data_IF_012401364420
#
_entry.id   IF_012401364420
#
_cell.length_a   1.000
_cell.length_b   1.000
_cell.length_c   1.000
_cell.angle_alpha   90.00
_cell.angle_beta   90.00
_cell.angle_gamma   90.00
#
_symmetry.space_group_name_H-M   'P 1'
#
loop_
_entity.id
_entity.type
_entity.pdbx_description
1 polymer ?
#
# COMPACT_ATOMS: atom_id res chain seq x y z
N UNK A 1 -56.95 -40.19 11.95
CA UNK A 1 -56.56 -40.14 12.87
C UNK A 1 -55.13 -39.38 12.65
N UNK A 2 -55.00 -37.72 12.82
CA UNK A 2 -54.06 -37.09 11.99
C UNK A 2 -53.07 -36.87 13.69
N UNK A 3 -51.39 -37.01 13.40
CA UNK A 3 -51.28 -36.84 14.11
C UNK A 3 -49.71 -36.20 13.52
N UNK A 4 -49.89 -34.98 13.28
CA UNK A 4 -48.78 -34.09 12.43
C UNK A 4 -48.41 -32.92 14.14
N UNK A 5 -47.23 -33.71 14.24
CA UNK A 5 -46.27 -32.54 14.76
C UNK A 5 -44.63 -32.95 14.88
N UNK A 6 -44.39 -32.62 13.52
CA UNK A 6 -42.85 -32.65 13.37
C UNK A 6 -42.17 -31.07 13.66
N UNK A 7 -41.37 -30.99 14.02
CA UNK A 7 -40.49 -29.95 14.40
C UNK A 7 -40.79 -28.80 15.12
N UNK A 8 -40.21 -29.22 16.72
CA UNK A 8 -40.48 -27.93 17.54
C UNK A 8 -38.64 -27.40 17.41
N UNK A 9 -39.20 -26.90 16.53
CA UNK A 9 -38.38 -25.65 16.11
C UNK A 9 -36.85 -25.02 17.52
N UNK A 10 -35.55 -25.55 17.75
CA UNK A 10 -35.00 -24.57 18.42
C UNK A 10 -34.35 -23.44 17.59
N UNK A 11 -35.02 -22.31 17.05
CA UNK A 11 -34.23 -21.59 16.56
C UNK A 11 -32.87 -20.99 17.21
N UNK A 12 -31.39 -21.64 17.37
CA UNK A 12 -30.42 -20.95 17.88
C UNK A 12 -30.61 -19.44 17.19
N UNK A 13 -31.15 -18.28 17.24
CA UNK A 13 -30.39 -16.78 16.76
C UNK A 13 -29.22 -16.71 17.01
N UNK A 14 -28.81 -16.94 16.16
CA UNK A 14 -27.02 -16.57 15.71
C UNK A 14 -26.86 -15.04 15.48
N UNK A 15 -26.95 -14.18 16.58
CA UNK A 15 -27.21 -12.80 16.69
C UNK A 15 -25.98 -12.62 15.96
N UNK A 16 -25.57 -12.19 14.15
CA UNK A 16 -24.75 -11.75 13.84
C UNK A 16 -24.75 -10.67 14.56
N UNK A 17 -24.25 -10.02 15.06
CA UNK A 17 -23.62 -8.03 15.60
C UNK A 17 -22.27 -7.96 14.81
N UNK A 18 -23.08 -7.37 13.79
CA UNK A 18 -22.24 -6.63 12.75
C UNK A 18 -21.63 -5.38 12.99
N UNK A 19 -20.28 -5.79 14.24
CA UNK A 19 -19.41 -4.53 14.32
C UNK A 19 -18.81 -3.39 13.22
N UNK A 20 -19.22 -2.53 13.16
CA UNK A 20 -18.89 -1.09 11.92
C UNK A 20 -17.70 -1.08 12.35
N UNK A 21 -16.55 -2.06 11.60
CA UNK A 21 -15.18 -1.74 11.75
C UNK A 21 -14.77 -0.24 11.05
N UNK A 22 -14.20 0.74 12.36
CA UNK A 22 -13.71 2.16 11.67
C UNK A 22 -12.33 2.02 11.09
N UNK A 23 -12.31 2.49 9.97
CA UNK A 23 -10.59 2.65 9.12
C UNK A 23 -9.50 2.63 10.65
N UNK A 24 -9.13 2.02 10.43
CA UNK A 24 -7.76 2.19 11.46
C UNK A 24 -6.99 4.07 11.05
N UNK A 25 -6.15 4.67 11.41
CA UNK A 25 -5.81 6.12 11.19
C UNK A 25 -4.94 5.70 11.83
N UNK A 26 -3.91 6.64 11.01
CA UNK A 26 -1.84 6.61 10.79
C UNK A 26 -2.13 8.35 11.00
N UNK A 27 -0.97 8.69 11.35
CA UNK A 27 -0.78 10.15 11.75
C UNK A 27 0.65 10.70 10.34
N UNK A 28 0.60 9.08 9.77
CA UNK A 28 2.20 9.39 8.99
C UNK A 28 1.45 7.84 7.64
N UNK A 29 1.90 8.06 6.65
CA UNK A 29 2.14 6.81 5.84
C UNK A 29 3.11 5.72 5.85
N UNK A 30 4.31 6.39 6.72
CA UNK A 30 5.51 5.68 7.20
C UNK A 30 5.01 4.36 7.72
N UNK A 31 3.98 5.02 9.18
CA UNK A 31 3.31 4.45 10.28
C UNK A 31 2.75 2.92 9.20
N UNK A 32 2.10 3.58 8.12
CA UNK A 32 1.08 2.43 7.28
C UNK A 32 2.12 1.47 6.69
N UNK A 33 3.40 2.09 5.92
CA UNK A 33 4.30 0.92 5.37
C UNK A 33 4.76 0.43 6.26
N UNK A 34 5.37 0.42 7.39
CA UNK A 34 6.19 -0.17 8.48
C UNK A 34 4.93 -1.65 9.09
N UNK A 35 3.34 -1.43 8.70
CA UNK A 35 2.66 -2.08 9.10
C UNK A 35 2.74 -3.15 7.93
N UNK A 36 2.51 -2.76 6.70
CA UNK A 36 2.42 -3.60 5.53
C UNK A 36 3.90 -4.15 5.76
N UNK A 37 5.21 -4.31 6.10
CA UNK A 37 6.33 -4.81 6.21
C UNK A 37 6.20 -5.98 7.30
N UNK A 38 5.36 -5.64 8.48
CA UNK A 38 5.08 -6.79 9.45
C UNK A 38 4.11 -7.47 9.13
N UNK A 39 3.06 -7.45 8.35
CA UNK A 39 1.49 -7.79 7.68
C UNK A 39 1.94 -9.17 7.16
N UNK A 40 1.45 -10.42 7.78
CA UNK A 40 1.59 -11.61 7.28
C UNK A 40 1.42 -11.21 5.66
N UNK A 41 0.32 -11.22 5.17
CA UNK A 41 0.07 -10.93 3.52
C UNK A 41 0.59 -9.98 3.39
N UNK A 42 1.63 -8.90 3.77
CA UNK A 42 2.53 -7.56 3.10
C UNK A 42 1.46 -6.37 2.88
N UNK A 43 0.37 -6.57 3.47
CA UNK A 43 -0.40 -5.59 2.87
C UNK A 43 -1.04 -4.98 4.21
N UNK A 44 -1.22 -3.21 4.40
CA UNK A 44 -1.98 -2.56 5.42
C UNK A 44 -2.81 -0.98 4.28
N UNK A 45 -4.33 -1.07 5.24
CA UNK A 45 -4.65 -0.07 4.85
C UNK A 45 -5.29 1.23 5.97
N UNK A 46 -6.16 2.69 5.67
CA UNK A 46 -6.21 3.18 6.78
C UNK A 46 -6.80 4.53 6.21
N UNK A 47 -7.14 5.20 7.04
CA UNK A 47 -7.41 6.77 7.09
C UNK A 47 -5.69 7.61 7.35
N UNK A 48 -5.42 7.71 6.66
CA UNK A 48 -4.21 9.49 6.82
C UNK A 48 -4.91 10.80 7.94
N UNK A 49 -4.32 10.71 8.98
CA UNK A 49 -5.11 11.75 9.23
C UNK A 49 -3.90 12.94 9.76
N UNK A 50 -4.21 14.01 10.71
CA UNK A 50 -3.16 14.64 11.24
C UNK A 50 -2.27 15.66 10.12
N UNK A 51 -1.14 16.37 10.23
CA UNK A 51 -0.87 17.29 9.22
C UNK A 51 -0.45 16.63 7.71
N UNK A 52 -0.22 15.57 7.27
CA UNK A 52 -0.23 14.69 6.13
C UNK A 52 -1.16 14.81 5.69
N UNK A 53 -2.23 14.35 5.92
CA UNK A 53 -3.61 14.60 5.73
C UNK A 53 -4.20 16.25 5.57
N UNK A 54 -4.14 17.03 5.75
CA UNK A 54 -4.58 18.50 5.68
C UNK A 54 -3.74 18.95 4.89
N UNK A 55 -2.16 18.62 4.47
CA UNK A 55 -1.22 19.05 3.34
C UNK A 55 -2.12 18.29 1.69
N UNK A 56 -3.37 17.05 1.83
CA UNK A 56 -3.50 16.51 1.07
C UNK A 56 -4.60 17.38 0.92
N UNK A 57 -5.34 17.25 1.78
CA UNK A 57 -6.81 18.38 1.37
C UNK A 57 -6.31 19.68 0.53
N UNK A 58 -5.61 20.64 1.21
CA UNK A 58 -5.12 21.42 0.74
C UNK A 58 -4.52 21.28 -0.77
N UNK A 59 -3.97 20.60 -0.92
CA UNK A 59 -3.39 20.23 -2.27
C UNK A 59 -4.61 19.53 -3.38
N UNK A 60 -5.62 19.05 -2.91
CA UNK A 60 -6.76 18.48 -3.86
C UNK A 60 -7.95 19.51 -3.56
N UNK A 61 -8.31 20.00 -2.49
CA UNK A 61 -9.41 21.33 -2.55
C UNK A 61 -10.50 20.39 -1.56
N UNK A 62 -10.46 18.90 -1.30
CA UNK A 62 -11.48 17.93 -1.03
C UNK A 62 -11.09 17.86 0.46
N UNK A 63 -12.43 17.76 1.24
CA UNK A 63 -12.57 17.58 2.50
C UNK A 63 -12.63 15.82 3.15
N UNK A 64 -12.91 15.38 1.81
CA UNK A 64 -13.18 13.70 2.06
C UNK A 64 -11.72 13.29 2.53
N UNK A 65 -12.07 11.83 3.91
CA UNK A 65 -10.90 11.47 4.47
C UNK A 65 -10.07 11.22 2.98
N UNK A 66 -8.38 10.96 3.34
CA UNK A 66 -7.45 10.72 2.64
C UNK A 66 -7.45 9.32 3.19
N UNK A 67 -7.24 7.60 1.93
CA UNK A 67 -7.25 7.01 2.61
C UNK A 67 -6.06 6.20 1.84
N UNK A 68 -5.91 5.36 2.61
CA UNK A 68 -4.20 5.13 2.07
C UNK A 68 -4.43 3.13 1.94
N UNK A 69 -3.40 2.82 0.83
CA UNK A 69 -3.56 1.49 0.80
C UNK A 69 -2.00 0.87 0.54
N UNK A 70 -1.93 0.15 0.92
CA UNK A 70 0.29 -0.41 1.10
C UNK A 70 -0.06 -1.92 0.37
N UNK A 71 0.79 -2.11 -0.37
CA UNK A 71 0.78 -3.63 -0.83
C UNK A 71 2.54 -3.91 -0.99
N UNK A 72 3.24 -5.20 -0.55
CA UNK A 72 4.15 -5.69 -0.73
C UNK A 72 4.11 -5.87 -2.53
N UNK A 73 5.08 -5.12 -3.12
CA UNK A 73 5.54 -5.90 -4.55
C UNK A 73 6.29 -6.89 -4.52
N UNK A 74 7.57 -6.83 -3.81
CA UNK A 74 8.68 -7.83 -3.79
C UNK A 74 9.17 -7.61 -2.42
N UNK A 75 10.08 -8.54 -1.73
CA UNK A 75 10.87 -8.64 -0.61
C UNK A 75 12.22 -9.07 -1.21
N UNK A 76 12.70 -8.29 -0.58
CA UNK A 76 14.35 -8.24 -0.76
C UNK A 76 15.14 -9.56 0.10
N UNK A 77 16.07 -9.62 -0.11
CA UNK A 77 16.56 -10.74 0.43
C UNK A 77 17.54 -10.49 2.29
N UNK A 78 17.80 -9.27 2.33
CA UNK A 78 18.02 -8.64 3.43
C UNK A 78 16.46 -8.78 4.40
N UNK A 79 16.47 -9.13 5.39
CA UNK A 79 15.35 -9.21 5.95
C UNK A 79 14.63 -7.79 6.92
N UNK A 80 13.31 -8.17 6.80
CA UNK A 80 12.55 -6.39 6.93
C UNK A 80 12.69 -5.62 5.96
N UNK A 81 13.06 -6.06 4.50
CA UNK A 81 12.97 -5.29 3.64
C UNK A 81 12.38 -5.59 2.53
N UNK A 82 11.53 -4.88 1.99
CA UNK A 82 10.42 -5.00 0.95
C UNK A 82 10.36 -3.56 -0.42
N UNK A 83 10.04 -4.08 -1.12
CA UNK A 83 9.46 -2.84 -2.29
C UNK A 83 8.03 -2.86 -1.88
N UNK A 84 7.38 -1.71 -1.63
CA UNK A 84 6.38 -1.38 -1.12
C UNK A 84 5.02 -0.70 -2.31
N UNK A 85 3.90 -1.09 -3.09
CA UNK A 85 3.85 0.15 -3.25
C UNK A 85 2.24 1.11 -2.24
N UNK A 86 2.95 2.76 -1.86
CA UNK A 86 1.54 3.08 -1.24
C UNK A 86 0.84 3.63 -2.46
N UNK A 87 -0.20 3.74 -2.43
CA UNK A 87 -1.78 4.11 -2.95
C UNK A 87 -2.47 5.56 -1.97
N UNK A 88 -2.54 6.83 -1.90
CA UNK A 88 -3.61 7.38 -1.59
C UNK A 88 -4.54 7.98 -2.43
N UNK A 89 -5.84 7.74 -1.56
CA UNK A 89 -6.58 7.88 -2.20
C UNK A 89 -7.50 9.13 -1.75
N UNK A 90 -8.44 10.16 -2.59
CA UNK A 90 -9.21 11.04 -2.14
C UNK A 90 -10.49 11.21 -2.92
N UNK A 91 -11.71 11.09 -2.50
CA UNK A 91 -12.61 11.46 -3.46
C UNK A 91 -13.01 12.93 -3.19
N UNK A 92 -14.12 13.70 -3.82
CA UNK A 92 -14.81 14.91 -3.77
C UNK A 92 -14.07 16.16 -4.48
N UNK A 93 -12.74 15.53 -5.18
CA UNK A 93 -11.88 16.34 -5.59
C UNK A 93 -12.50 17.33 -7.03
N UNK A 94 -12.49 18.41 -6.99
CA UNK A 94 -13.29 18.96 -8.06
C UNK A 94 -12.24 18.88 -9.32
N UNK A 95 -12.22 18.60 -10.70
CA UNK A 95 -11.51 17.99 -11.67
C UNK A 95 -11.67 19.39 -12.56
N UNK A 96 -10.83 20.00 -13.23
CA UNK A 96 -10.31 20.89 -14.06
C UNK A 96 -11.98 21.32 -15.00
N UNK A 97 -12.67 20.11 -15.52
CA UNK A 97 -13.90 20.40 -15.88
C UNK A 97 -14.99 20.51 -15.36
N UNK A 98 -14.84 20.80 -13.52
CA UNK A 98 -15.67 20.92 -12.79
C UNK A 98 -16.94 19.81 -12.01
N UNK A 99 -16.54 18.63 -12.60
CA UNK A 99 -16.77 17.51 -12.15
C UNK A 99 -15.99 17.31 -10.48
N UNK A 100 -16.72 16.46 -9.90
CA UNK A 100 -16.28 15.46 -8.51
C UNK A 100 -15.78 14.22 -9.33
N UNK A 101 -14.69 14.04 -8.90
CA UNK A 101 -13.96 12.43 -9.04
C UNK A 101 -13.00 12.19 -7.60
N UNK A 102 -12.61 11.47 -7.97
CA UNK A 102 -11.76 10.39 -6.66
C UNK A 102 -9.85 11.23 -7.57
N UNK A 103 -9.28 11.19 -6.92
CA UNK A 103 -7.43 11.02 -7.39
C UNK A 103 -7.31 10.65 -6.80
N UNK A 104 -6.16 9.68 -7.08
CA UNK A 104 -5.23 8.85 -7.11
C UNK A 104 -3.52 9.17 -6.83
N UNK A 105 -3.09 9.14 -6.12
CA UNK A 105 -2.41 9.49 -5.93
C UNK A 105 -0.59 8.16 -5.37
N UNK A 106 -0.18 7.27 -6.62
CA UNK A 106 0.44 6.40 -6.15
C UNK A 106 1.87 6.18 -6.16
N UNK A 107 3.19 5.72 -5.65
CA UNK A 107 4.43 5.66 -5.60
C UNK A 107 4.49 4.70 -4.89
N UNK A 108 5.36 3.88 -5.67
CA UNK A 108 6.73 2.66 -5.00
C UNK A 108 8.09 3.23 -4.12
N UNK A 109 8.35 2.32 -3.29
CA UNK A 109 9.63 2.83 -2.57
C UNK A 109 10.36 1.51 -1.92
N UNK A 110 11.24 1.60 -1.91
CA UNK A 110 12.32 0.33 -0.92
C UNK A 110 12.30 0.93 0.10
N UNK A 111 11.96 -0.09 1.44
CA UNK A 111 11.97 0.57 2.38
C UNK A 111 12.42 -0.86 3.38
N UNK A 112 13.36 -0.72 4.17
CA UNK A 112 13.31 -1.87 5.04
C UNK A 112 12.74 -1.54 6.46
N UNK A 113 12.19 -1.96 7.44
CA UNK A 113 11.83 -1.98 8.65
C UNK A 113 12.22 -1.20 9.52
N UNK A 114 13.25 -0.56 9.74
CA UNK A 114 13.82 0.71 10.28
C UNK A 114 13.76 2.12 9.62
N UNK A 115 13.34 1.67 8.44
CA UNK A 115 13.16 3.05 7.21
C UNK A 115 14.31 3.33 6.54
N UNK A 116 15.61 2.60 7.10
CA UNK A 116 16.71 2.49 5.56
C UNK A 116 16.27 1.62 3.85
N UNK A 117 16.96 2.17 3.24
CA UNK A 117 16.59 1.55 2.23
C UNK A 117 17.73 0.33 1.70
N UNK A 118 17.12 -1.05 1.61
CA UNK A 118 17.44 -1.95 0.80
C UNK A 118 19.28 -1.98 0.57
N UNK A 119 20.24 -2.46 1.09
CA UNK A 119 21.59 -2.54 0.55
C UNK A 119 21.96 -3.17 -0.60
N UNK A 120 20.66 -4.28 -1.32
CA UNK A 120 20.71 -4.47 -2.52
C UNK A 120 20.64 -3.87 -3.70
N UNK A 121 21.39 -3.42 -4.55
CA UNK A 121 21.20 -2.65 -5.90
C UNK A 121 22.17 -1.03 -5.25
N UNK A 122 22.80 -1.22 -4.15
CA UNK A 122 23.27 0.51 -4.11
C UNK A 122 24.82 0.11 -3.63
N UNK A 123 25.48 -1.35 -3.69
CA UNK A 123 26.66 -1.18 -4.27
C UNK A 123 27.00 -1.46 -5.49
N UNK A 124 27.33 -0.01 -5.82
CA UNK A 124 28.33 1.06 -7.11
C UNK A 124 29.46 -0.41 -7.93
N UNK A 125 30.36 -1.30 -6.89
CA UNK A 125 31.45 -1.79 -7.39
C UNK A 125 30.41 -3.34 -8.22
N UNK A 126 29.52 -3.70 -7.63
CA UNK A 126 28.80 -5.32 -7.83
C UNK A 126 27.97 -4.60 -9.47
N UNK A 127 27.38 -3.29 -9.18
CA UNK A 127 26.85 -3.08 -10.17
C UNK A 127 27.54 -2.82 -11.65
N UNK A 128 29.16 -2.41 -11.21
CA UNK A 128 29.74 -1.98 -12.39
C UNK A 128 30.14 -3.57 -12.86
N UNK A 129 30.42 -4.37 -11.95
CA UNK A 129 30.95 -5.63 -12.76
C UNK A 129 29.86 -6.31 -13.40
N UNK A 130 28.41 -6.29 -12.66
CA UNK A 130 27.64 -7.14 -14.26
C UNK A 130 27.30 -6.20 -15.80
N UNK A 131 27.35 -4.87 -15.11
CA UNK A 131 27.42 -3.81 -16.49
C UNK A 131 28.74 -4.13 -17.40
N UNK A 132 29.75 -3.83 -16.61
CA UNK A 132 31.03 -4.45 -17.19
C UNK A 132 31.15 -5.61 -17.63
N UNK A 133 30.33 -7.06 -17.48
CA UNK A 133 30.40 -7.95 -17.86
C UNK A 133 29.26 -7.84 -19.21
N UNK A 134 28.43 -7.71 -18.91
CA UNK A 134 27.47 -7.01 -20.44
C UNK A 134 28.26 -5.87 -21.46
N UNK A 135 29.05 -5.23 -21.41
CA UNK A 135 28.99 -4.06 -22.08
C UNK A 135 30.01 -3.66 -23.19
N UNK A 136 31.21 -4.53 -22.36
CA UNK A 136 32.74 -4.36 -23.48
C UNK A 136 33.24 -5.01 -24.58
N UNK A 137 32.47 -5.59 -24.69
CA UNK A 137 33.39 -6.58 -25.82
C UNK A 137 32.38 -6.14 -27.47
N UNK A 138 31.00 -5.29 -27.32
CA UNK A 138 30.53 -4.87 -28.58
C UNK A 138 30.72 -3.50 -29.42
N UNK A 139 31.24 -2.94 -28.43
CA UNK A 139 31.28 -1.19 -28.75
C UNK A 139 32.42 -0.80 -29.45
N UNK A 140 33.51 -1.39 -29.49
CA UNK A 140 35.27 -0.59 -30.14
C UNK A 140 35.69 -1.05 -31.62
N UNK A 141 34.35 -2.21 -32.02
CA UNK A 141 34.99 -2.04 -33.63
C UNK A 141 34.57 -1.32 -34.35
N UNK A 142 33.92 -0.46 -34.29
CA UNK A 142 32.87 0.55 -35.22
C UNK A 142 33.45 2.00 -35.75
N UNK A 143 34.69 2.04 -35.14
CA UNK A 143 35.37 3.23 -35.59
C UNK A 143 36.76 3.44 -36.46
N UNK A 144 37.53 2.50 -36.49
CA UNK A 144 38.10 2.47 -38.08
C UNK A 144 37.76 1.91 -39.44
#
# INVERSE_FOLDING_TARGET
MVNAYRVIACAAALACVATLAKAAQYDSPKALLIQAIDAPDGKASGEIVGPVAERFRQATGSSAPVLADVSTIKSFQQEGCKRLQLRLRQGGVTGKDGKQGEVVFSYDLNLCRDGTPPTEGMDLERVGKVLGSAGVAEGFERLK
#
